data_IF_908415283368
#
_entry.id   IF_908415283368
#
_cell.length_a   1.000
_cell.length_b   1.000
_cell.length_c   1.000
_cell.angle_alpha   90.00
_cell.angle_beta   90.00
_cell.angle_gamma   90.00
#
_symmetry.space_group_name_H-M   'P 1'
#
loop_
_entity.id
_entity.type
_entity.pdbx_description
1 polymer ?
#
# COMPACT_ATOMS: atom_id res chain seq x y z
N UNK A 1 -2.03 7.90 -11.20
CA UNK A 1 -0.93 8.79 -11.04
C UNK A 1 -0.03 8.95 -12.38
N UNK A 2 0.84 7.89 -12.56
CA UNK A 2 1.67 7.47 -13.44
C UNK A 2 1.02 8.19 -14.94
N UNK A 3 0.04 6.90 -15.12
CA UNK A 3 -0.76 7.50 -16.58
C UNK A 3 -1.33 8.83 -16.91
N UNK A 4 -1.94 9.37 -15.78
CA UNK A 4 -2.33 10.81 -16.15
C UNK A 4 -1.56 11.45 -16.07
N UNK A 5 -0.17 11.61 -15.33
CA UNK A 5 1.39 12.23 -15.54
C UNK A 5 1.44 12.89 -16.97
N UNK A 6 2.01 11.25 -17.12
CA UNK A 6 2.12 11.10 -18.54
C UNK A 6 0.70 11.01 -20.11
N UNK A 7 0.17 11.25 -19.54
CA UNK A 7 -0.97 11.98 -20.79
C UNK A 7 -0.98 13.28 -20.65
N UNK A 8 -0.91 14.19 -19.61
CA UNK A 8 -1.23 15.35 -19.54
C UNK A 8 0.37 15.81 -19.85
N UNK A 9 1.46 15.34 -19.35
CA UNK A 9 2.82 15.77 -19.80
C UNK A 9 3.55 15.79 -21.24
N UNK A 10 2.78 14.70 -22.33
CA UNK A 10 3.49 14.24 -23.67
C UNK A 10 2.31 13.86 -24.27
N UNK A 11 0.95 13.36 -23.71
CA UNK A 11 -0.35 13.35 -24.48
C UNK A 11 0.29 11.30 -24.92
N UNK A 12 0.59 10.89 -24.17
CA UNK A 12 1.02 9.65 -24.25
C UNK A 12 2.15 9.53 -25.56
N UNK A 13 2.90 10.54 -26.53
CA UNK A 13 3.98 10.51 -27.23
C UNK A 13 5.10 10.03 -27.16
N UNK A 14 5.86 8.78 -27.35
CA UNK A 14 6.87 8.88 -26.96
C UNK A 14 7.94 9.28 -27.56
N UNK A 15 8.01 9.93 -28.74
CA UNK A 15 8.64 10.56 -29.01
C UNK A 15 8.57 12.37 -28.81
N UNK A 16 8.00 12.47 -27.33
CA UNK A 16 8.34 13.77 -27.77
C UNK A 16 9.43 14.39 -27.09
N UNK A 17 9.98 15.54 -27.32
CA UNK A 17 10.80 16.73 -26.83
C UNK A 17 10.22 17.79 -26.58
N UNK A 18 10.28 18.31 -25.42
CA UNK A 18 9.73 19.87 -24.93
C UNK A 18 11.19 20.64 -24.24
N UNK A 19 11.32 22.13 -24.68
CA UNK A 19 12.31 22.81 -24.83
C UNK A 19 11.74 23.73 -23.79
N UNK A 20 11.84 24.04 -22.68
CA UNK A 20 11.41 25.41 -21.52
C UNK A 20 12.47 26.37 -21.39
N UNK A 21 11.94 27.27 -22.60
CA UNK A 21 12.91 28.52 -22.87
C UNK A 21 13.40 29.08 -21.55
N UNK A 22 12.43 29.35 -20.79
CA UNK A 22 12.82 30.28 -19.33
C UNK A 22 13.66 29.62 -18.64
N UNK A 23 13.62 28.11 -18.83
CA UNK A 23 14.72 27.34 -17.64
C UNK A 23 16.22 26.78 -18.83
N UNK A 24 16.03 26.89 -19.97
CA UNK A 24 16.89 26.03 -20.87
C UNK A 24 16.97 24.71 -20.43
N UNK A 25 15.60 23.99 -20.69
CA UNK A 25 15.34 22.80 -19.84
C UNK A 25 15.19 21.88 -21.38
N UNK A 26 15.64 20.83 -21.22
CA UNK A 26 14.97 19.78 -22.42
C UNK A 26 14.26 18.88 -21.82
N UNK A 27 13.17 18.36 -22.04
CA UNK A 27 12.69 17.20 -21.31
C UNK A 27 11.93 16.10 -22.21
N UNK A 28 12.26 15.14 -22.19
CA UNK A 28 11.57 13.92 -23.18
C UNK A 28 11.29 12.52 -22.91
N UNK A 29 10.56 12.08 -23.93
CA UNK A 29 9.35 11.06 -23.49
C UNK A 29 8.43 10.76 -22.97
N UNK A 30 7.61 9.85 -22.23
CA UNK A 30 5.92 9.86 -21.56
C UNK A 30 5.68 10.73 -20.93
N UNK A 31 6.99 10.40 -19.53
CA UNK A 31 7.00 11.42 -18.49
C UNK A 31 7.51 12.78 -18.47
N UNK A 32 7.72 13.17 -19.50
CA UNK A 32 8.88 14.31 -19.42
C UNK A 32 9.73 14.82 -18.75
N UNK A 33 10.93 13.80 -18.47
CA UNK A 33 12.15 13.86 -17.74
C UNK A 33 13.38 14.72 -18.20
N UNK A 34 13.61 15.23 -17.46
CA UNK A 34 15.39 16.06 -18.11
C UNK A 34 16.34 15.50 -17.88
N UNK A 35 17.59 14.94 -18.78
CA UNK A 35 18.33 14.46 -18.60
C UNK A 35 19.08 14.49 -17.53
N UNK A 36 19.15 15.92 -16.86
CA UNK A 36 19.91 16.08 -15.39
C UNK A 36 19.31 15.45 -14.46
N UNK A 37 17.58 15.79 -14.60
CA UNK A 37 17.08 15.10 -13.56
C UNK A 37 17.15 13.48 -13.32
N UNK A 38 17.29 13.22 -14.59
CA UNK A 38 17.39 11.28 -14.73
C UNK A 38 18.94 10.89 -13.60
N UNK A 39 19.89 11.49 -14.24
CA UNK A 39 21.11 11.19 -14.37
C UNK A 39 21.39 12.16 -12.25
N UNK A 40 20.72 13.06 -11.76
CA UNK A 40 20.67 13.25 -10.56
C UNK A 40 19.83 12.28 -9.84
N UNK A 41 18.76 11.21 -10.23
CA UNK A 41 18.05 10.31 -9.48
C UNK A 41 19.23 9.17 -9.62
N UNK A 42 19.83 9.04 -10.55
CA UNK A 42 20.74 8.29 -10.67
C UNK A 42 22.08 7.60 -10.07
N UNK A 43 22.76 9.20 -9.91
CA UNK A 43 24.15 9.39 -8.98
C UNK A 43 23.71 9.30 -7.65
N UNK A 44 22.79 10.35 -7.59
CA UNK A 44 22.60 10.64 -5.97
C UNK A 44 21.44 10.09 -5.26
N UNK A 45 20.11 9.67 -5.96
CA UNK A 45 19.49 8.99 -5.26
C UNK A 45 19.01 7.62 -5.23
N UNK A 46 20.27 6.89 -6.27
CA UNK A 46 20.36 5.47 -6.09
C UNK A 46 19.64 5.11 -6.55
N UNK A 47 18.79 5.42 -7.71
CA UNK A 47 18.15 4.64 -9.02
C UNK A 47 19.06 4.55 -10.25
N UNK A 48 19.75 2.89 -9.64
CA UNK A 48 20.55 2.47 -11.17
C UNK A 48 19.94 1.35 -11.56
N UNK A 49 19.04 1.00 -11.96
CA UNK A 49 18.37 0.40 -12.39
C UNK A 49 18.60 0.20 -14.29
N UNK A 50 18.92 1.46 -14.54
CA UNK A 50 19.40 2.21 -15.77
C UNK A 50 20.32 2.74 -16.02
N UNK A 51 21.70 2.35 -16.71
CA UNK A 51 22.87 3.53 -17.17
C UNK A 51 22.44 4.70 -17.66
N UNK A 52 22.66 5.75 -17.15
CA UNK A 52 22.07 6.98 -17.47
C UNK A 52 23.45 7.71 -18.62
N UNK A 53 24.35 7.48 -18.77
CA UNK A 53 25.69 7.95 -18.76
C UNK A 53 26.26 7.69 -20.22
N UNK A 54 25.78 8.70 -20.87
CA UNK A 54 26.74 8.61 -22.23
C UNK A 54 25.63 8.07 -23.08
N UNK A 55 24.12 7.54 -23.00
CA UNK A 55 23.25 7.47 -24.17
C UNK A 55 22.01 8.59 -24.24
N UNK A 56 21.87 9.83 -25.21
CA UNK A 56 21.11 11.01 -25.34
C UNK A 56 19.90 10.35 -26.08
N UNK A 57 19.75 9.05 -26.18
CA UNK A 57 18.75 8.75 -26.35
C UNK A 57 17.78 7.54 -25.55
N UNK A 58 18.27 7.62 -24.31
CA UNK A 58 17.98 7.10 -23.42
C UNK A 58 16.40 7.14 -22.87
N UNK A 59 16.17 8.35 -22.83
CA UNK A 59 15.06 8.76 -22.01
C UNK A 59 13.88 8.85 -22.89
N UNK A 60 13.99 8.23 -24.31
CA UNK A 60 12.49 8.04 -25.21
C UNK A 60 12.94 6.48 -25.35
N UNK A 61 13.07 5.95 -24.43
CA UNK A 61 12.68 4.46 -23.85
C UNK A 61 11.42 4.34 -22.98
N UNK A 62 10.28 3.62 -23.51
CA UNK A 62 9.15 4.14 -22.59
C UNK A 62 9.83 3.37 -20.93
N UNK A 63 9.93 2.63 -21.02
CA UNK A 63 10.09 1.66 -19.31
C UNK A 63 11.08 2.28 -18.28
N UNK A 64 12.40 3.42 -19.16
CA UNK A 64 13.49 3.64 -18.65
C UNK A 64 13.15 5.43 -18.29
N UNK A 65 12.10 6.01 -19.30
CA UNK A 65 11.13 7.01 -19.03
C UNK A 65 10.26 7.16 -17.97
N UNK A 66 9.74 6.07 -18.13
CA UNK A 66 8.25 5.85 -16.80
C UNK A 66 9.13 5.67 -15.27
N UNK A 67 10.50 4.89 -15.56
CA UNK A 67 11.42 4.36 -14.53
C UNK A 67 11.41 5.56 -13.57
N UNK A 68 12.33 6.84 -14.15
CA UNK A 68 12.66 7.53 -13.65
C UNK A 68 11.67 8.97 -13.07
N UNK A 69 10.57 8.41 -13.77
CA UNK A 69 9.32 9.23 -14.09
C UNK A 69 8.65 9.12 -12.44
N UNK A 70 8.67 7.95 -12.29
CA UNK A 70 8.21 6.98 -11.27
C UNK A 70 9.63 7.83 -9.78
N UNK A 71 10.31 7.26 -10.08
CA UNK A 71 11.36 8.10 -8.99
C UNK A 71 11.05 9.33 -8.18
N UNK A 72 11.09 10.41 -9.65
CA UNK A 72 10.84 11.38 -9.54
C UNK A 72 9.69 12.02 -8.52
N UNK A 73 8.83 11.07 -8.69
CA UNK A 73 7.68 11.59 -8.21
C UNK A 73 7.89 10.94 -6.58
N UNK A 74 8.29 9.44 -6.40
CA UNK A 74 8.75 9.39 -5.29
C UNK A 74 9.31 10.11 -4.10
N UNK A 75 10.90 10.70 -4.86
CA UNK A 75 11.19 11.87 -4.18
C UNK A 75 10.29 12.90 -4.04
N UNK A 76 9.69 13.34 -4.44
CA UNK A 76 8.79 14.57 -4.27
C UNK A 76 7.98 14.36 -3.65
N UNK A 77 7.48 12.97 -3.07
CA UNK A 77 6.38 12.79 -2.15
C UNK A 77 7.41 12.40 -1.02
N UNK A 78 8.54 12.78 -0.78
CA UNK A 78 9.24 12.61 0.27
C UNK A 78 10.17 13.93 0.99
N UNK A 79 10.60 14.55 -0.07
CA UNK A 79 11.07 15.88 -0.10
C UNK A 79 11.34 16.83 1.18
N UNK A 80 12.31 16.78 1.80
CA UNK A 80 12.81 17.75 2.67
C UNK A 80 12.36 17.32 4.06
N UNK A 81 12.39 15.38 4.00
CA UNK A 81 11.63 14.66 5.05
C UNK A 81 10.13 14.98 5.72
N UNK A 82 9.32 15.47 4.83
CA UNK A 82 7.86 15.70 4.89
C UNK A 82 7.33 14.57 4.06
N UNK A 83 6.72 14.03 4.45
CA UNK A 83 5.20 13.56 3.80
C UNK A 83 4.88 14.72 2.81
N UNK A 84 4.67 14.43 1.77
CA UNK A 84 3.76 15.78 0.78
C UNK A 84 2.41 15.34 -0.05
N UNK A 85 1.45 16.05 -0.32
CA UNK A 85 0.42 15.70 -0.34
C UNK A 85 0.02 15.38 -2.16
N UNK A 86 -0.28 14.74 -2.34
CA UNK A 86 -0.94 14.44 -3.96
C UNK A 86 -0.76 15.65 -5.44
N UNK A 87 -1.53 16.87 -4.48
CA UNK A 87 -1.19 18.58 -5.26
C UNK A 87 -0.13 19.08 -5.12
N UNK A 88 0.78 19.00 -4.19
CA UNK A 88 1.98 19.10 -3.68
C UNK A 88 3.02 17.99 -5.11
N UNK A 89 3.13 16.81 -4.81
CA UNK A 89 3.83 16.59 -5.77
C UNK A 89 3.81 16.64 -7.18
N UNK A 90 2.26 16.73 -7.83
CA UNK A 90 1.79 16.92 -8.79
C UNK A 90 2.28 18.31 -9.86
N UNK A 91 1.95 19.33 -8.52
CA UNK A 91 2.34 20.48 -8.98
C UNK A 91 3.94 20.78 -9.01
N UNK A 92 4.86 20.77 -8.17
CA UNK A 92 6.29 19.82 -8.07
C UNK A 92 6.58 19.74 -8.91
N UNK A 93 6.02 18.71 -9.72
CA UNK A 93 6.58 17.72 -10.68
C UNK A 93 6.48 18.57 -12.15
N UNK A 94 5.47 19.36 -12.25
CA UNK A 94 5.40 20.26 -13.58
C UNK A 94 6.46 22.07 -13.25
N UNK A 95 6.55 21.86 -11.68
CA UNK A 95 7.31 23.36 -11.86
C UNK A 95 8.70 23.92 -10.58
N UNK A 96 8.90 22.70 -10.65
CA UNK A 96 9.95 22.59 -9.69
C UNK A 96 9.18 22.48 -7.92
N UNK A 97 10.14 22.22 -6.89
CA UNK A 97 9.29 22.30 -5.26
C UNK A 97 8.50 24.22 -4.96
N UNK A 98 9.57 24.45 -5.39
CA UNK A 98 8.98 26.32 -5.31
C UNK A 98 8.35 26.76 -5.74
N UNK A 99 7.30 25.77 -6.72
CA UNK A 99 6.21 26.37 -7.65
C UNK A 99 5.46 25.21 -6.87
N UNK A 100 5.50 24.47 -6.13
CA UNK A 100 4.52 23.13 -5.89
C UNK A 100 2.82 24.41 -5.30
N UNK A 101 3.11 25.32 -4.78
CA UNK A 101 1.80 26.11 -4.30
C UNK A 101 1.35 27.18 -5.34
N UNK A 102 1.99 27.63 -6.27
CA UNK A 102 2.13 29.04 -6.56
C UNK A 102 0.83 29.01 -7.90
N UNK A 103 0.05 29.83 -8.06
CA UNK A 103 -0.72 29.64 -9.33
C UNK A 103 -0.59 29.26 -10.56
N UNK A 104 0.28 29.56 -10.86
CA UNK A 104 1.07 29.01 -12.41
C UNK A 104 0.98 27.75 -12.39
N UNK A 105 1.03 26.67 -11.24
CA UNK A 105 0.83 25.06 -11.10
C UNK A 105 -0.35 24.87 -11.12
N UNK A 106 -1.61 25.31 -10.55
CA UNK A 106 -3.03 25.17 -10.45
C UNK A 106 -3.57 24.55 -11.91
N UNK A 107 -3.39 25.06 -12.98
CA UNK A 107 -4.21 24.73 -14.46
C UNK A 107 -3.38 23.13 -14.52
N UNK A 108 -2.14 23.13 -14.48
CA UNK A 108 -1.56 21.75 -14.38
C UNK A 108 -2.48 20.94 -13.25
N UNK A 109 -2.46 20.97 -12.28
CA UNK A 109 -3.22 20.41 -11.52
C UNK A 109 -4.53 20.30 -11.68
N UNK A 110 -5.45 21.18 -12.10
CA UNK A 110 -7.03 20.76 -12.64
C UNK A 110 -6.88 19.92 -13.48
N UNK A 111 -5.94 19.79 -15.00
CA UNK A 111 -5.69 19.37 -15.74
C UNK A 111 -5.33 17.50 -15.25
N UNK A 112 -4.74 17.48 -14.43
CA UNK A 112 -4.44 16.20 -13.89
C UNK A 112 -5.70 15.62 -13.04
N UNK A 113 -6.12 15.96 -12.59
CA UNK A 113 -7.17 15.78 -11.84
C UNK A 113 -8.19 14.99 -13.06
N UNK A 114 -8.67 16.05 -13.72
CA UNK A 114 -9.69 15.66 -14.83
C UNK A 114 -9.28 14.30 -16.33
N UNK A 115 -8.02 14.21 -16.12
CA UNK A 115 -7.35 13.15 -16.77
C UNK A 115 -7.16 11.94 -15.66
N UNK A 116 -7.14 12.25 -14.43
CA UNK A 116 -7.27 11.05 -13.64
C UNK A 116 -8.44 10.54 -13.38
N UNK A 117 -9.57 11.34 -13.28
CA UNK A 117 -11.19 11.03 -13.43
C UNK A 117 -11.22 10.28 -14.76
N UNK A 118 -11.10 10.69 -15.71
CA UNK A 118 -11.44 10.60 -17.06
C UNK A 118 -10.38 9.09 -17.44
N UNK A 119 -9.19 8.45 -16.51
CA UNK A 119 -8.58 7.51 -16.28
C UNK A 119 -9.80 6.47 -15.95
N UNK A 120 -10.25 7.00 -14.38
CA UNK A 120 -11.43 6.07 -13.91
C UNK A 120 -12.18 5.53 -14.94
N UNK A 121 -13.08 6.86 -15.47
CA UNK A 121 -13.92 6.49 -15.87
C UNK A 121 -14.14 5.68 -17.32
N UNK A 122 -12.77 6.09 -18.01
CA UNK A 122 -12.65 4.74 -18.94
C UNK A 122 -12.10 3.45 -18.69
N UNK A 123 -11.29 3.43 -17.63
CA UNK A 123 -11.50 2.01 -16.84
C UNK A 123 -12.40 1.32 -16.37
N UNK A 124 -13.46 2.62 -16.29
CA UNK A 124 -14.88 2.07 -16.05
C UNK A 124 -15.85 1.75 -16.97
N UNK A 125 -15.62 2.51 -19.02
CA UNK A 125 -16.38 2.49 -19.91
C UNK A 125 -15.71 0.98 -20.63
N UNK A 126 -14.36 0.88 -20.46
CA UNK A 126 -14.16 0.13 -20.99
C UNK A 126 -14.08 -1.45 -20.71
N UNK A 127 -14.79 -1.32 -20.21
CA UNK A 127 -15.51 -2.76 -19.21
C UNK A 127 -16.99 -3.30 -19.66
N UNK A 128 -17.72 -2.05 -20.64
CA UNK A 128 -18.45 -2.06 -21.22
C UNK A 128 -19.07 -2.60 -22.88
N UNK A 129 -18.24 -2.18 -23.58
CA UNK A 129 -18.27 -2.66 -25.02
C UNK A 129 -17.68 -3.70 -25.47
N UNK A 130 -18.05 -4.40 -26.47
CA UNK A 130 -17.53 -5.97 -26.78
C UNK A 130 -16.28 -6.06 -27.47
N UNK A 131 -16.10 -7.30 -27.79
CA UNK A 131 -15.72 -8.50 -28.42
C UNK A 131 -14.87 -9.70 -27.95
N UNK A 132 -15.02 -10.67 -28.43
CA UNK A 132 -15.42 -12.38 -27.86
C UNK A 132 -14.35 -13.09 -27.53
N UNK A 133 -13.13 -13.34 -28.08
CA UNK A 133 -12.68 -14.47 -28.25
C UNK A 133 -10.85 -14.45 -28.06
N UNK A 134 -10.66 -13.43 -27.23
CA UNK A 134 -9.15 -14.04 -26.55
C UNK A 134 -8.84 -13.32 -24.98
N UNK A 135 -10.44 -13.15 -24.25
CA UNK A 135 -10.30 -12.90 -22.69
C UNK A 135 -11.20 -13.44 -21.69
N UNK A 136 -11.50 -14.49 -22.10
CA UNK A 136 -12.06 -15.42 -21.54
C UNK A 136 -11.62 -15.52 -19.68
N UNK A 137 -10.27 -16.10 -19.83
CA UNK A 137 -9.85 -16.29 -18.66
C UNK A 137 -9.29 -14.74 -17.14
N UNK A 138 -9.81 -13.59 -18.16
CA UNK A 138 -9.32 -12.49 -17.31
C UNK A 138 -10.34 -11.87 -17.23
N UNK A 139 -11.47 -11.90 -17.97
CA UNK A 139 -12.85 -11.00 -18.24
C UNK A 139 -13.76 -11.63 -16.80
N UNK A 140 -14.03 -12.73 -16.59
CA UNK A 140 -14.41 -13.27 -15.96
C UNK A 140 -13.92 -12.97 -14.22
N UNK A 141 -12.74 -12.41 -14.04
CA UNK A 141 -11.96 -12.70 -12.92
C UNK A 141 -12.01 -11.06 -11.98
N UNK A 142 -12.80 -10.34 -13.25
CA UNK A 142 -12.31 -8.51 -12.78
C UNK A 142 -13.41 -7.57 -12.78
N UNK A 143 -14.51 -8.32 -13.61
CA UNK A 143 -16.39 -7.56 -13.58
C UNK A 143 -16.92 -8.18 -11.92
N UNK A 144 -16.06 -9.76 -11.67
CA UNK A 144 -16.08 -10.22 -10.33
C UNK A 144 -15.37 -9.09 -9.49
N UNK A 145 -14.24 -8.88 -9.46
CA UNK A 145 -13.47 -8.03 -8.00
C UNK A 145 -14.10 -6.87 -7.35
N UNK A 146 -14.98 -5.50 -8.85
CA UNK A 146 -15.63 -4.44 -8.44
C UNK A 146 -16.93 -4.51 -7.58
N UNK A 147 -17.25 -5.65 -7.89
CA UNK A 147 -18.60 -6.08 -6.42
C UNK A 147 -18.50 -6.68 -5.77
N UNK A 148 -17.32 -8.15 -6.22
CA UNK A 148 -16.83 -8.96 -5.20
C UNK A 148 -16.24 -8.31 -4.39
N UNK A 149 -15.31 -7.23 -4.22
CA UNK A 149 -13.80 -6.54 -2.95
C UNK A 149 -15.12 -5.91 -1.96
N UNK A 150 -16.63 -5.78 -1.92
CA UNK A 150 -17.47 -5.60 -0.60
C UNK A 150 -17.60 -6.90 -0.05
N UNK A 151 -17.54 -8.33 -0.40
CA UNK A 151 -17.91 -9.42 0.42
C UNK A 151 -16.67 -9.87 0.72
N UNK A 152 -16.56 -10.39 1.60
CA UNK A 152 -15.74 -11.43 2.70
C UNK A 152 -15.38 -12.90 1.52
N UNK A 153 -16.82 -13.02 1.55
CA UNK A 153 -16.74 -14.19 0.18
C UNK A 153 -15.64 -14.80 -0.82
N UNK A 154 -15.99 -13.48 -1.49
CA UNK A 154 -15.27 -13.49 -2.58
C UNK A 154 -13.49 -13.18 -2.45
N UNK A 155 -12.86 -12.43 -1.43
CA UNK A 155 -11.70 -12.15 -1.30
C UNK A 155 -11.24 -12.89 -0.28
N UNK A 156 -11.79 -14.44 0.09
CA UNK A 156 -11.12 -14.75 0.72
C UNK A 156 -11.33 -16.66 0.89
N UNK A 157 -10.54 -16.97 1.16
CA UNK A 157 -10.78 -18.83 0.81
C UNK A 157 -12.06 -19.35 1.31
N UNK A 158 -12.61 -20.28 1.08
CA UNK A 158 -13.72 -20.80 1.80
C UNK A 158 -13.22 -21.47 3.12
N UNK A 159 -12.15 -21.71 3.28
CA UNK A 159 -11.68 -22.13 4.35
C UNK A 159 -11.34 -21.14 5.51
N UNK A 160 -10.79 -19.98 5.23
CA UNK A 160 -10.87 -18.98 5.78
C UNK A 160 -11.75 -18.26 6.35
N UNK A 161 -13.29 -18.36 5.41
CA UNK A 161 -14.41 -17.82 6.47
C UNK A 161 -15.39 -18.70 6.98
N UNK A 162 -14.86 -20.48 7.04
CA UNK A 162 -15.10 -21.33 7.96
C UNK A 162 -14.55 -20.96 9.20
N UNK A 163 -13.27 -20.59 9.16
CA UNK A 163 -12.49 -20.12 10.65
C UNK A 163 -13.15 -18.53 11.27
N UNK A 164 -13.28 -17.65 10.34
CA UNK A 164 -14.12 -16.75 10.67
C UNK A 164 -15.79 -16.90 11.23
N UNK A 165 -16.42 -18.07 10.75
CA UNK A 165 -17.87 -18.71 11.09
C UNK A 165 -17.40 -19.18 12.59
N UNK A 166 -16.59 -19.62 12.64
CA UNK A 166 -16.45 -20.79 14.08
C UNK A 166 -15.67 -19.50 15.43
N UNK A 167 -15.42 -18.72 15.00
CA UNK A 167 -14.95 -17.37 15.67
C UNK A 167 -16.04 -16.73 16.70
N UNK A 168 -16.42 -16.93 18.13
CA UNK A 168 -17.64 -16.84 18.60
C UNK A 168 -17.62 -15.51 18.76
N UNK A 169 -16.93 -14.48 18.72
CA UNK A 169 -17.23 -12.68 18.61
C UNK A 169 -17.80 -12.37 17.38
N UNK A 170 -16.97 -13.18 16.42
CA UNK A 170 -17.46 -12.34 14.34
C UNK A 170 -18.83 -13.09 14.57
N UNK A 171 -19.00 -14.33 14.92
CA UNK A 171 -20.59 -14.90 14.62
C UNK A 171 -21.29 -13.72 15.05
N UNK A 172 -21.20 -13.52 16.52
CA UNK A 172 -22.22 -12.72 17.25
C UNK A 172 -22.05 -11.31 16.60
N UNK A 173 -21.28 -10.68 16.24
CA UNK A 173 -21.17 -9.30 15.32
C UNK A 173 -21.87 -9.36 13.83
N UNK A 174 -21.81 -10.74 12.91
CA UNK A 174 -22.29 -10.88 12.09
C UNK A 174 -23.67 -10.97 12.02
N UNK A 175 -24.09 -12.02 13.38
CA UNK A 175 -25.72 -11.86 13.00
C UNK A 175 -26.19 -10.76 13.70
N UNK A 176 -25.57 -10.05 14.61
CA UNK A 176 -25.99 -8.82 14.85
C UNK A 176 -26.33 -8.12 13.86
N UNK A 177 -25.63 -8.16 12.88
CA UNK A 177 -25.74 -7.40 11.68
C UNK A 177 -26.87 -7.34 10.45
N UNK A 178 -27.14 -9.11 10.73
CA UNK A 178 -27.91 -9.91 9.56
C UNK A 178 -27.15 -10.37 9.08
N UNK A 179 -25.94 -10.68 8.65
CA UNK A 179 -25.10 -11.16 7.94
C UNK A 179 -25.14 -13.03 7.88
N UNK A 180 -25.16 -13.12 6.02
CA UNK A 180 -25.62 -14.59 6.16
C UNK A 180 -24.00 -15.32 5.41
N UNK A 181 -23.86 -16.65 5.33
CA UNK A 181 -23.18 -17.02 5.03
C UNK A 181 -23.00 -17.32 3.68
N UNK A 182 -21.99 -17.12 2.57
CA UNK A 182 -21.91 -16.76 1.31
C UNK A 182 -21.93 -15.47 1.10
N UNK A 183 -22.32 -14.57 1.98
CA UNK A 183 -22.80 -12.95 1.34
C UNK A 183 -22.48 -12.15 2.83
N UNK A 184 -21.67 -12.20 3.27
CA UNK A 184 -20.89 -11.32 4.61
C UNK A 184 -19.95 -10.00 3.97
N UNK A 185 -20.61 -9.01 3.89
CA UNK A 185 -20.15 -7.99 3.31
C UNK A 185 -18.88 -6.88 4.52
N UNK A 186 -18.17 -6.30 3.76
CA UNK A 186 -17.00 -5.54 4.68
C UNK A 186 -17.71 -4.45 5.15
N UNK A 187 -17.18 -3.94 6.37
CA UNK A 187 -17.75 -2.69 6.90
C UNK A 187 -17.35 -1.60 5.62
N UNK A 188 -17.87 -0.25 5.71
CA UNK A 188 -18.01 0.82 4.77
C UNK A 188 -17.56 2.13 5.31
N UNK A 189 -16.86 2.70 5.03
CA UNK A 189 -16.71 4.46 5.42
C UNK A 189 -18.16 4.78 5.36
N UNK A 190 -17.56 6.50 5.48
CA UNK A 190 -18.56 7.44 4.44
C UNK A 190 -17.84 7.96 3.50
N UNK A 191 -17.09 7.38 2.93
CA UNK A 191 -16.76 7.09 1.59
C UNK A 191 -16.70 6.26 0.50
N UNK A 192 -17.35 4.72 1.32
CA UNK A 192 -17.32 3.32 0.84
C UNK A 192 -16.24 2.78 0.59
N UNK A 193 -15.21 3.52 1.19
CA UNK A 193 -13.92 2.41 1.46
C UNK A 193 -14.33 0.93 2.40
N UNK A 194 -14.08 -0.39 1.75
CA UNK A 194 -13.95 -1.35 2.48
C UNK A 194 -13.04 -1.57 3.55
N UNK A 195 -13.64 -1.76 4.92
CA UNK A 195 -12.55 -1.51 6.05
C UNK A 195 -13.35 -3.13 7.26
N UNK A 196 -12.18 -3.54 7.86
CA UNK A 196 -12.70 -4.34 9.07
C UNK A 196 -13.12 -4.38 10.18
N UNK A 197 -14.41 -4.40 10.97
CA UNK A 197 -14.26 -4.19 12.42
C UNK A 197 -12.99 -4.50 13.07
N UNK A 198 -13.33 -3.98 14.49
CA UNK A 198 -11.97 -4.30 15.28
C UNK A 198 -12.37 -5.75 15.60
N UNK A 199 -13.28 -6.30 16.10
CA UNK A 199 -13.74 -7.86 15.77
C UNK A 199 -13.44 -8.76 14.80
N UNK A 200 -13.43 -8.34 13.63
CA UNK A 200 -12.97 -9.06 12.44
C UNK A 200 -11.25 -9.09 12.47
N UNK A 201 -10.96 -7.83 12.78
CA UNK A 201 -9.14 -7.70 12.40
C UNK A 201 -8.63 -8.38 13.55
N UNK A 202 -8.89 -8.45 15.01
CA UNK A 202 -8.46 -9.31 15.86
C UNK A 202 -8.54 -11.01 15.73
N UNK A 203 -9.64 -11.50 14.83
CA UNK A 203 -10.04 -12.65 14.28
C UNK A 203 -9.18 -12.98 13.61
N UNK A 204 -9.29 -12.32 12.53
CA UNK A 204 -8.46 -12.96 11.55
C UNK A 204 -6.48 -12.91 11.92
N UNK A 205 -6.31 -12.10 13.13
CA UNK A 205 -4.93 -11.87 13.54
C UNK A 205 -4.91 -13.67 14.55
N UNK A 206 -6.07 -13.99 14.95
CA UNK A 206 -5.80 -14.59 15.90
C UNK A 206 -5.88 -16.28 15.25
N UNK A 207 -6.67 -15.86 14.23
CA UNK A 207 -6.73 -17.30 13.27
C UNK A 207 -5.33 -17.26 12.42
N UNK A 208 -4.68 -15.97 12.19
CA UNK A 208 -3.39 -16.51 11.13
C UNK A 208 -2.36 -16.80 12.39
N UNK A 209 -2.34 -16.57 13.74
CA UNK A 209 -1.57 -16.72 14.55
C UNK A 209 -1.65 -18.21 14.83
N UNK A 210 -2.66 -19.12 15.28
CA UNK A 210 -3.24 -20.25 15.52
C UNK A 210 -2.61 -21.08 14.28
N UNK A 211 -2.58 -20.54 13.58
CA UNK A 211 -2.01 -21.93 12.14
C UNK A 211 -1.23 -21.61 11.44
N UNK A 212 -0.25 -20.20 11.88
CA UNK A 212 1.20 -20.36 11.19
C UNK A 212 2.08 -19.91 12.41
N UNK A 213 1.85 -19.21 13.43
CA UNK A 213 2.60 -18.72 13.87
C UNK A 213 2.62 -18.94 15.26
N UNK A 214 1.90 -20.22 16.09
CA UNK A 214 1.59 -20.01 17.13
C UNK A 214 2.93 -20.38 18.22
N UNK A 215 4.21 -20.62 17.86
CA UNK A 215 5.42 -20.89 18.43
C UNK A 215 5.87 -19.45 18.40
N UNK A 216 5.55 -18.20 18.18
CA UNK A 216 6.37 -17.36 18.00
C UNK A 216 5.98 -16.00 18.90
N UNK A 217 5.46 -16.37 19.54
CA UNK A 217 5.06 -15.38 20.87
C UNK A 217 4.28 -14.07 20.18
N UNK A 218 3.94 -14.36 19.05
CA UNK A 218 3.14 -12.81 18.09
C UNK A 218 1.77 -12.93 19.29
N UNK A 219 1.37 -12.09 20.03
CA UNK A 219 0.06 -11.55 20.34
C UNK A 219 -1.22 -11.04 19.12
N UNK A 220 -1.87 -11.99 19.24
CA UNK A 220 -3.30 -11.41 18.03
C UNK A 220 -3.36 -9.46 18.30
N UNK A 221 -3.40 -9.10 19.68
CA UNK A 221 -3.84 -7.77 20.12
C UNK A 221 -2.91 -6.57 19.16
N UNK A 222 -1.65 -7.30 19.15
CA UNK A 222 -0.83 -6.20 18.59
C UNK A 222 -0.48 -6.11 17.36
N UNK A 223 -0.81 -7.21 16.74
CA UNK A 223 -1.08 -7.19 14.85
C UNK A 223 -2.38 -6.35 14.94
N UNK A 224 -3.34 -6.86 15.55
CA UNK A 224 -4.98 -5.56 15.29
C UNK A 224 -4.62 -4.41 15.14
N UNK A 225 -3.50 -3.81 16.53
CA UNK A 225 -3.37 -2.87 17.03
C UNK A 225 -2.45 -2.14 15.34
N UNK A 226 -1.13 -3.05 15.37
CA UNK A 226 -0.82 -2.61 14.05
C UNK A 226 -1.43 -2.66 12.90
N UNK A 227 -1.89 -2.86 12.09
CA UNK A 227 -3.40 -2.73 11.38
C UNK A 227 -4.36 -1.47 11.45
N UNK A 228 -4.44 -1.60 12.52
CA UNK A 228 -5.15 -0.26 12.80
C UNK A 228 -4.12 1.29 12.49
N UNK A 229 -2.87 1.20 12.62
CA UNK A 229 -1.49 2.78 12.22
C UNK A 229 -1.42 2.10 11.27
N UNK A 230 -1.70 1.51 10.62
CA UNK A 230 -1.03 0.98 9.14
C UNK A 230 -1.63 1.36 8.30
N UNK A 231 -3.49 1.06 8.51
CA UNK A 231 -3.81 1.10 7.38
C UNK A 231 -5.43 1.43 7.87
N UNK A 232 -5.51 2.06 9.25
CA UNK A 232 -6.92 2.14 10.00
C UNK A 232 -8.05 1.25 9.38
N UNK A 233 -7.44 -0.03 9.76
CA UNK A 233 -8.25 -1.24 9.19
C UNK A 233 -8.80 -1.15 7.72
N UNK A 234 -8.21 -0.80 6.62
CA UNK A 234 -9.14 -1.04 5.42
C UNK A 234 -8.35 -1.68 4.67
N UNK A 235 -9.33 -2.29 4.20
CA UNK A 235 -8.86 -3.40 2.95
C UNK A 235 -8.04 -3.27 2.01
N UNK A 236 -7.73 -1.99 1.28
CA UNK A 236 -6.85 -2.39 0.65
C UNK A 236 -6.17 -0.81 0.76
N UNK A 237 -5.81 -0.67 2.38
CA UNK A 237 -4.73 -0.12 2.81
C UNK A 237 -5.38 1.68 2.97
N UNK A 238 -3.92 2.19 2.92
CA UNK A 238 -4.29 3.83 2.78
C UNK A 238 -2.82 4.36 2.51
N UNK A 239 -2.78 5.20 1.15
CA UNK A 239 -1.84 6.05 0.76
C UNK A 239 -0.99 4.85 -0.09
N UNK A 240 0.25 4.59 0.87
CA UNK A 240 1.57 3.82 0.69
C UNK A 240 1.45 2.59 0.65
N UNK A 241 1.09 2.14 2.04
CA UNK A 241 0.55 1.23 2.72
C UNK A 241 -0.33 0.21 2.09
N UNK A 242 -0.02 -0.67 1.74
CA UNK A 242 -1.12 -1.66 1.03
C UNK A 242 -1.56 -2.65 1.66
N UNK A 243 -3.12 -2.75 1.79
CA UNK A 243 -3.46 -3.88 2.17
C UNK A 243 -3.57 -3.39 3.58
N UNK A 244 -4.69 -4.60 4.28
CA UNK A 244 -4.67 -4.08 5.77
C UNK A 244 -3.32 -4.26 6.80
N UNK A 245 -2.51 -4.79 6.46
CA UNK A 245 -1.18 -4.87 7.31
C UNK A 245 0.30 -3.70 7.25
N UNK A 246 -0.16 -2.74 5.29
CA UNK A 246 1.13 -2.21 5.07
C UNK A 246 1.86 -2.38 4.37
N UNK A 247 1.98 -3.77 4.40
CA UNK A 247 3.42 -4.16 3.88
C UNK A 247 3.09 -3.66 2.06
N UNK A 248 4.85 -3.47 1.57
CA UNK A 248 4.22 -3.59 0.40
C UNK A 248 4.60 -4.59 -0.49
N UNK A 249 4.20 -4.74 -1.88
CA UNK A 249 4.69 -6.26 -2.53
C UNK A 249 6.07 -6.56 -2.64
N UNK A 250 6.80 -5.77 -2.63
CA UNK A 250 8.12 -6.32 -2.54
C UNK A 250 8.93 -7.09 -1.38
N UNK A 251 8.22 -6.28 -0.23
CA UNK A 251 8.59 -6.77 1.00
C UNK A 251 8.14 -8.60 1.24
N UNK A 252 6.50 -8.81 0.62
CA UNK A 252 6.06 -9.23 0.70
C UNK A 252 6.63 -10.80 -0.20
N UNK A 253 6.77 -10.34 -0.99
CA UNK A 253 7.80 -10.96 -2.06
C UNK A 253 9.22 -11.57 -1.61
N UNK A 254 9.66 -10.78 -1.16
CA UNK A 254 10.80 -11.45 -0.53
C UNK A 254 10.67 -11.88 0.85
N UNK A 255 10.16 -12.00 1.78
CA UNK A 255 9.34 -12.72 2.81
C UNK A 255 8.62 -14.07 2.64
N UNK A 256 8.05 -14.21 1.46
CA UNK A 256 7.64 -15.43 0.48
C UNK A 256 8.70 -15.71 -0.01
N UNK A 257 9.73 -15.46 -1.04
CA UNK A 257 10.83 -16.33 -1.60
C UNK A 257 12.13 -16.58 -0.92
N UNK A 258 12.22 -15.87 -0.14
CA UNK A 258 13.83 -15.70 0.43
C UNK A 258 13.78 -16.37 2.41
N UNK A 259 12.96 -15.79 2.61
CA UNK A 259 12.60 -16.15 3.89
C UNK A 259 11.84 -17.17 4.18
N UNK A 260 10.74 -17.69 3.45
CA UNK A 260 10.16 -19.12 3.19
C UNK A 260 8.63 -18.85 3.92
N UNK A 261 8.26 -17.83 3.79
CA UNK A 261 6.90 -17.65 3.95
C UNK A 261 6.09 -18.15 2.99
N UNK A 262 5.19 -19.40 3.31
CA UNK A 262 4.76 -20.12 2.32
C UNK A 262 3.42 -20.67 2.17
N UNK A 263 2.82 -20.03 3.23
CA UNK A 263 1.44 -20.56 3.86
C UNK A 263 0.26 -19.76 2.93
N UNK A 264 0.84 -18.43 2.43
CA UNK A 264 -0.11 -17.65 1.62
C UNK A 264 0.63 -17.46 0.79
N UNK A 265 0.38 -17.23 -0.85
CA UNK A 265 1.05 -16.82 -2.19
C UNK A 265 0.49 -15.91 -2.22
N UNK A 266 1.92 -15.22 -2.79
CA UNK A 266 1.48 -13.69 -3.38
C UNK A 266 2.20 -13.55 -4.64
N UNK A 267 1.98 -12.97 -5.34
CA UNK A 267 2.28 -13.25 -7.17
C UNK A 267 2.18 -11.73 -7.53
N UNK A 268 1.09 -10.65 -6.94
CA UNK A 268 1.11 -9.47 -7.32
C UNK A 268 0.41 -8.52 -5.97
N UNK A 269 0.19 -7.26 -6.29
CA UNK A 269 -0.02 -6.32 -5.59
C UNK A 269 -1.65 -6.35 -4.86
N UNK A 270 -2.26 -7.40 -5.62
CA UNK A 270 -3.90 -7.22 -5.43
C UNK A 270 -4.28 -8.02 -4.55
N UNK A 271 -3.54 -8.99 -4.62
CA UNK A 271 -3.20 -10.71 -3.37
C UNK A 271 -3.15 -10.08 -2.06
N UNK A 272 -2.44 -8.91 -1.48
CA UNK A 272 -2.22 -8.26 -0.17
C UNK A 272 -3.83 -7.55 0.06
N UNK A 273 -4.45 -7.29 -0.82
CA UNK A 273 -5.89 -6.75 -0.55
C UNK A 273 -6.43 -7.48 0.26
N UNK A 274 -6.31 -9.11 0.00
CA UNK A 274 -6.75 -10.07 0.91
C UNK A 274 -6.87 -9.90 2.76
N UNK A 275 -7.48 -9.96 3.11
CA UNK A 275 -6.92 -9.90 4.49
C UNK A 275 -6.33 -10.72 5.50
N UNK A 276 -6.64 -11.73 4.88
CA UNK A 276 -5.37 -12.73 5.52
C UNK A 276 -3.98 -12.87 5.15
N UNK A 277 -4.09 -12.57 3.64
CA UNK A 277 -2.99 -12.98 3.35
C UNK A 277 -2.11 -11.51 3.75
N UNK A 278 -2.63 -10.44 3.73
CA UNK A 278 -2.01 -9.15 4.31
C UNK A 278 -1.66 -9.53 6.05
N UNK A 279 -2.28 -9.75 6.55
CA UNK A 279 -2.25 -10.47 7.92
C UNK A 279 -1.31 -11.40 8.49
N UNK A 280 -0.96 -12.03 7.42
CA UNK A 280 0.06 -13.28 7.12
C UNK A 280 1.27 -12.65 6.82
N UNK A 281 1.29 -11.94 5.95
CA UNK A 281 2.62 -11.40 5.69
C UNK A 281 3.10 -10.14 6.81
N UNK A 282 1.94 -9.56 7.29
CA UNK A 282 2.31 -8.91 8.39
C UNK A 282 3.30 -9.47 9.43
N UNK A 283 2.50 -10.86 10.07
CA UNK A 283 2.75 -11.46 11.23
C UNK A 283 4.51 -12.17 10.67
N UNK A 284 4.53 -12.77 9.74
CA UNK A 284 5.77 -13.09 9.16
C UNK A 284 7.16 -12.10 9.10
N UNK A 285 6.58 -10.66 8.66
CA UNK A 285 7.76 -9.32 8.90
C UNK A 285 7.71 -8.99 10.35
N UNK A 286 6.57 -8.95 11.28
CA UNK A 286 6.93 -8.84 13.08
C UNK A 286 7.89 -9.42 13.25
N UNK A 287 7.56 -11.65 12.73
CA UNK A 287 8.27 -12.22 13.60
C UNK A 287 9.84 -12.65 12.73
N UNK A 288 10.29 -12.08 11.66
CA UNK A 288 11.32 -11.40 11.19
C UNK A 288 11.79 -10.20 12.11
N UNK A 289 11.76 -9.43 12.04
CA UNK A 289 11.98 -8.11 13.17
C UNK A 289 12.39 -8.62 14.41
N UNK A 290 11.81 -9.41 15.10
CA UNK A 290 12.31 -9.84 16.64
C UNK A 290 13.39 -10.69 16.57
N UNK A 291 14.20 -11.17 15.78
CA UNK A 291 15.25 -11.39 15.44
C UNK A 291 16.11 -10.63 14.84
N UNK A 292 16.10 -9.32 14.26
CA UNK A 292 16.46 -8.29 12.99
C UNK A 292 18.33 -8.67 13.64
N UNK A 293 19.27 -9.07 12.75
CA UNK A 293 20.53 -8.53 12.67
C UNK A 293 21.08 -9.90 13.91
N UNK A 294 20.19 -11.12 13.63
CA UNK A 294 20.82 -12.33 14.86
C UNK A 294 20.79 -12.05 15.87
N UNK A 295 19.46 -11.34 16.77
CA UNK A 295 19.74 -10.98 18.46
C UNK A 295 17.99 -10.61 18.47
N UNK A 296 17.66 -11.35 19.65
CA UNK A 296 16.37 -10.61 19.84
C UNK A 296 16.40 -9.24 19.98
N UNK A 297 15.23 -8.95 19.50
CA UNK A 297 14.72 -7.46 19.49
C UNK A 297 13.28 -7.20 21.01
N UNK A 298 13.58 -5.79 21.02
CA UNK A 298 12.30 -5.21 22.05
C UNK A 298 11.45 -5.06 21.30
N UNK A 299 10.38 -5.16 22.16
CA UNK A 299 8.79 -5.09 21.46
C UNK A 299 9.19 -3.39 20.91
N UNK A 300 9.31 -2.10 21.43
CA UNK A 300 9.41 -1.26 20.73
C UNK A 300 10.49 -0.80 19.01
N UNK A 301 11.70 -1.64 19.61
CA UNK A 301 12.20 -1.78 18.41
C UNK A 301 11.34 -2.38 17.39
N UNK A 302 10.68 -3.43 17.50
CA UNK A 302 10.47 -4.09 16.24
C UNK A 302 8.90 -3.38 15.91
N UNK A 303 7.74 -2.44 16.61
CA UNK A 303 7.04 -1.97 16.31
C UNK A 303 7.52 -0.62 15.18
N UNK A 304 8.67 -0.06 16.13
CA UNK A 304 9.45 1.23 15.10
C UNK A 304 9.31 0.66 14.26
N UNK A 305 10.75 -0.46 13.65
CA UNK A 305 11.57 -0.91 12.63
C UNK A 305 9.76 -1.43 11.40
N UNK A 306 9.10 -2.27 12.13
CA UNK A 306 7.73 -1.73 11.29
C UNK A 306 7.68 -0.89 10.62
N UNK A 307 7.18 0.27 11.29
CA UNK A 307 6.20 0.93 10.57
C UNK A 307 7.32 1.81 9.87
N UNK A 308 8.67 1.79 10.65
CA UNK A 308 9.35 2.93 9.80
C UNK A 308 10.51 2.76 9.01
N UNK A 309 10.83 1.27 8.98
CA UNK A 309 11.82 0.12 8.42
C UNK A 309 12.64 0.48 9.39
N UNK A 310 13.13 -1.07 9.35
CA UNK A 310 14.15 -1.53 10.32
C UNK A 310 15.58 -0.41 10.32
N UNK A 311 16.46 -0.61 9.46
CA UNK A 311 17.43 0.85 9.21
C UNK A 311 16.96 2.32 9.67
N UNK A 312 15.78 2.77 10.14
CA UNK A 312 15.52 3.84 10.58
C UNK A 312 15.38 3.96 12.65
N UNK A 313 15.19 2.64 12.60
CA UNK A 313 15.04 3.05 14.56
C UNK A 313 15.59 4.09 15.08
N UNK A 314 15.32 5.26 15.28
CA UNK A 314 16.07 6.10 16.39
C UNK A 314 15.18 6.65 16.88
N UNK A 315 15.59 6.73 18.64
CA UNK A 315 14.60 6.77 19.67
C UNK A 315 13.92 8.40 19.43
N UNK A 316 14.43 9.36 18.89
CA UNK A 316 14.18 10.59 19.41
C UNK A 316 12.89 10.94 17.91
N UNK A 317 12.97 9.85 16.78
CA UNK A 317 12.18 10.30 15.59
C UNK A 317 11.08 9.51 15.67
N UNK A 318 11.06 7.94 16.29
CA UNK A 318 10.48 6.44 15.64
C UNK A 318 9.80 7.06 17.10
N UNK A 319 9.73 7.89 18.21
CA UNK A 319 8.65 7.67 19.40
C UNK A 319 7.72 7.85 19.38
N UNK A 320 7.03 8.52 18.43
CA UNK A 320 5.81 8.70 18.13
C UNK A 320 5.28 7.85 17.20
N UNK A 321 5.42 6.86 16.36
CA UNK A 321 5.06 6.04 16.42
C UNK A 321 4.42 4.72 17.18
N UNK A 322 5.18 4.79 18.00
CA UNK A 322 5.15 3.82 19.78
C UNK A 322 4.15 4.41 19.97
N UNK A 323 3.83 5.49 20.78
CA UNK A 323 2.74 5.92 21.48
C UNK A 323 1.41 5.69 20.28
N UNK A 324 1.67 5.60 18.95
CA UNK A 324 -0.11 5.36 18.50
C UNK A 324 -0.03 4.18 18.45
N UNK A 325 1.10 3.37 18.38
CA UNK A 325 0.68 1.56 18.82
C UNK A 325 0.32 1.21 20.32
N UNK A 326 0.63 1.83 21.09
CA UNK A 326 0.51 1.95 22.03
C UNK A 326 -1.15 2.36 22.49
N UNK A 327 -1.79 3.37 22.08
CA UNK A 327 -2.42 4.51 21.94
C UNK A 327 -4.31 2.95 21.20
N UNK A 328 -3.58 2.50 20.13
CA UNK A 328 -4.23 1.88 19.11
C UNK A 328 -4.31 0.46 19.50
N UNK A 329 -3.27 -0.08 20.58
CA UNK A 329 -3.58 -1.64 21.25
C UNK A 329 -4.80 -1.52 22.84
N UNK A 330 -4.84 -0.36 23.27
CA UNK A 330 -6.03 -0.09 24.03
C UNK A 330 -7.25 -0.43 23.81
N UNK A 331 -7.61 -0.54 22.41
CA UNK A 331 -9.03 -0.64 21.66
C UNK A 331 -9.20 -2.22 21.52
N UNK A 332 -7.81 -3.03 22.03
CA UNK A 332 -7.85 -4.35 21.72
C UNK A 332 -7.51 -5.15 23.08
N UNK A 333 -7.39 -4.24 24.43
CA UNK A 333 -7.40 -5.16 25.58
C UNK A 333 -8.57 -5.48 25.72
N UNK A 334 -8.73 -6.71 26.51
CA UNK A 334 -9.63 -7.13 26.83
C UNK A 334 -10.24 -6.08 28.05
N UNK A 335 -11.93 -5.60 27.65
CA UNK A 335 -12.85 -5.23 28.99
C UNK A 335 -12.97 -6.15 30.19
N UNK A 336 -12.15 -6.00 31.33
CA UNK A 336 -12.28 -6.45 32.24
C UNK A 336 -13.09 -7.64 32.56
N UNK A 337 -13.12 -9.00 32.15
CA UNK A 337 -13.39 -9.85 33.24
C UNK A 337 -12.94 -9.67 34.57
N UNK A 338 -14.01 -9.13 35.47
CA UNK A 338 -13.51 -9.39 36.80
C UNK A 338 -12.77 -10.51 36.84
N UNK A 339 -11.77 -10.78 37.50
CA UNK A 339 -10.93 -11.57 38.41
C UNK A 339 -9.68 -11.24 38.85
N UNK A 340 -9.55 -10.70 40.11
CA UNK A 340 -7.97 -10.64 40.74
C UNK A 340 -7.14 -11.25 40.73
N UNK A 341 -5.97 -11.12 40.10
CA UNK A 341 -4.73 -11.79 40.49
C UNK A 341 -3.60 -11.07 39.50
N UNK A 342 -2.78 -10.10 40.56
CA UNK A 342 -1.97 -9.50 40.78
C UNK A 342 -0.76 -10.24 40.25
N UNK A 343 -0.45 -9.97 38.82
CA UNK A 343 0.87 -10.69 38.78
C UNK A 343 2.12 -10.18 37.83
N UNK A 344 2.98 -9.64 38.43
CA UNK A 344 3.77 -7.94 37.89
C UNK A 344 4.61 -8.50 36.61
N UNK A 345 5.06 -7.35 35.63
CA UNK A 345 5.80 -6.89 34.57
C UNK A 345 5.80 -8.00 33.82
#
# INVERSE_FOLDING_TARGET
MLCAVAEIASNRILLIENYDKKKKERTAGLMQIAPEVAEWLAREMGYRNYEVEGDPMLLYKPFVNVYFGAAYIKWLSSSDGKERSEEFVIRAYRGGIKKATHKSTADYFQRYLSVRDSLLAKRAEEIYDDNPLASDGLRARMLKAGEECTFWDSAVSAEDMEEMWKHPDVLKEWAKSGERRGRVRFSHDSEKRPYLSRVEVKAVAEIIISRHFSSRGVKPTALAALAEVCSMRFVNGIRSRTGLMGIDYPTALWLYKDVGCRAYKVTSVDDLYNPFVSMYFGAAYLAWLSEYEGRERSHEFIVQAYLGGPENVNLQETGPLWNKFQEALSYYGDSKKDQGSCCIL
#
